data_IF_692333391921
#
_entry.id   IF_692333391921
#
_cell.length_a   1.000
_cell.length_b   1.000
_cell.length_c   1.000
_cell.angle_alpha   90.00
_cell.angle_beta   90.00
_cell.angle_gamma   90.00
#
_symmetry.space_group_name_H-M   'P 1'
#
loop_
_entity.id
_entity.type
_entity.pdbx_description
1 polymer ?
#
# COMPACT_ATOMS: atom_id res chain seq x y z
N UNK A 1 -19.62 4.97 -0.44
CA UNK A 1 -19.21 3.73 0.35
C UNK A 1 -18.15 3.96 1.35
N UNK A 2 -18.20 4.11 2.60
CA UNK A 2 -17.43 4.25 2.98
C UNK A 2 -15.90 3.45 3.31
N UNK A 3 -14.50 3.95 3.33
CA UNK A 3 -13.90 3.00 3.83
C UNK A 3 -14.15 2.33 4.89
N UNK A 4 -13.43 1.29 5.08
CA UNK A 4 -13.54 0.23 6.23
C UNK A 4 -13.16 1.16 7.69
N UNK A 5 -13.52 1.07 8.63
CA UNK A 5 -13.04 2.01 9.58
C UNK A 5 -12.23 0.81 10.50
N UNK A 6 -10.82 0.67 9.58
CA UNK A 6 -9.82 0.02 10.51
C UNK A 6 -9.04 0.93 11.34
N UNK A 7 -8.64 0.59 12.22
CA UNK A 7 -8.39 1.43 13.67
C UNK A 7 -6.62 0.98 13.57
N UNK A 8 -5.86 2.17 13.43
CA UNK A 8 -4.71 2.80 13.96
C UNK A 8 -4.57 2.54 15.32
N UNK A 9 -3.35 1.26 15.77
CA UNK A 9 -4.08 1.01 17.22
C UNK A 9 -2.11 1.06 17.80
N UNK A 10 -1.97 2.48 17.87
CA UNK A 10 -0.35 2.53 18.36
C UNK A 10 0.41 1.87 19.30
N UNK A 11 1.36 1.99 19.54
CA UNK A 11 1.70 0.94 20.53
C UNK A 11 2.38 1.97 21.74
N UNK A 12 1.57 3.26 21.55
CA UNK A 12 2.16 4.24 22.69
C UNK A 12 1.16 5.38 22.83
N UNK A 13 1.25 6.15 23.64
CA UNK A 13 -0.11 6.87 24.30
C UNK A 13 0.27 8.34 23.00
N UNK A 14 -0.64 8.86 22.46
CA UNK A 14 -0.11 9.99 21.75
C UNK A 14 0.22 11.00 22.68
N UNK A 15 1.18 12.23 22.32
CA UNK A 15 1.31 13.87 23.01
C UNK A 15 0.54 13.90 22.50
N UNK A 16 -0.68 15.23 22.87
CA UNK A 16 -1.05 16.63 22.53
C UNK A 16 -0.53 17.38 21.74
N UNK A 17 -1.04 17.21 20.72
CA UNK A 17 -0.58 18.33 19.81
C UNK A 17 -0.86 19.45 20.04
N UNK A 18 0.38 20.49 20.33
CA UNK A 18 0.11 21.83 20.22
C UNK A 18 -0.46 22.44 19.33
N UNK A 19 -1.65 22.87 19.13
CA UNK A 19 -2.09 23.76 18.03
C UNK A 19 -1.67 25.02 17.54
N UNK A 20 -0.82 25.54 18.43
CA UNK A 20 0.35 26.82 18.32
C UNK A 20 1.43 26.81 17.24
N UNK A 21 1.61 25.38 17.49
CA UNK A 21 2.57 24.83 16.46
C UNK A 21 2.41 24.77 15.25
N UNK A 22 2.97 25.61 13.44
CA UNK A 22 2.54 25.37 12.72
C UNK A 22 3.81 24.32 12.10
N UNK A 23 3.11 22.87 11.56
CA UNK A 23 4.05 22.67 11.06
C UNK A 23 3.87 22.11 9.70
N UNK A 24 3.63 23.24 8.95
CA UNK A 24 3.51 23.01 7.41
C UNK A 24 3.86 24.02 6.85
N UNK A 25 3.66 25.92 7.63
CA UNK A 25 4.21 26.68 7.14
C UNK A 25 5.66 27.62 8.00
N UNK A 26 5.87 27.05 8.81
CA UNK A 26 6.78 27.34 9.62
C UNK A 26 7.64 26.35 10.66
N UNK A 27 7.63 25.49 9.94
CA UNK A 27 8.67 24.27 10.64
C UNK A 27 9.66 24.75 11.45
N UNK A 28 10.03 25.51 11.34
CA UNK A 28 11.89 26.14 11.10
C UNK A 28 11.23 27.11 12.82
N UNK A 29 10.10 27.22 13.17
CA UNK A 29 9.82 27.67 14.55
C UNK A 29 10.05 26.52 15.32
N UNK A 30 9.75 25.28 14.83
CA UNK A 30 9.69 24.25 15.64
C UNK A 30 10.81 23.55 16.97
N UNK A 31 10.83 23.81 17.96
CA UNK A 31 11.45 23.70 18.75
C UNK A 31 12.58 21.95 18.44
N UNK A 32 11.10 20.95 17.90
CA UNK A 32 11.37 19.76 18.09
C UNK A 32 12.19 19.78 16.30
N UNK A 33 11.72 20.68 15.41
CA UNK A 33 12.12 20.83 14.16
C UNK A 33 13.99 20.97 14.03
N UNK A 34 14.26 21.94 14.92
CA UNK A 34 15.84 22.37 15.51
C UNK A 34 16.37 21.30 16.04
N UNK A 35 16.33 20.34 16.83
CA UNK A 35 16.69 19.38 17.04
C UNK A 35 17.04 17.95 16.36
N UNK A 36 16.19 18.00 15.22
CA UNK A 36 16.78 16.89 14.07
C UNK A 36 17.69 17.19 13.37
N UNK A 37 18.23 15.78 13.12
CA UNK A 37 19.39 15.72 12.38
C UNK A 37 19.32 16.06 10.28
N UNK A 38 20.53 16.77 10.14
CA UNK A 38 20.17 17.25 9.15
C UNK A 38 19.17 16.72 7.21
N UNK A 39 19.45 15.00 7.54
CA UNK A 39 18.55 14.50 6.52
C UNK A 39 16.94 14.50 6.93
N UNK A 40 16.72 14.56 8.84
CA UNK A 40 15.18 14.60 8.85
C UNK A 40 14.59 15.98 8.71
N UNK A 41 15.67 16.75 8.69
CA UNK A 41 15.11 18.10 8.25
C UNK A 41 15.19 18.29 7.47
N UNK A 42 15.16 17.93 6.19
CA UNK A 42 15.09 18.02 4.91
C UNK A 42 14.13 17.19 4.41
N UNK A 43 13.49 15.40 5.14
CA UNK A 43 12.54 14.94 5.00
C UNK A 43 10.99 15.65 5.13
N UNK A 44 11.40 16.19 6.78
CA UNK A 44 10.18 16.86 7.40
C UNK A 44 9.79 18.43 6.23
N UNK A 45 10.64 19.00 5.33
CA UNK A 45 10.98 19.82 4.59
C UNK A 45 9.82 19.38 3.31
N UNK A 46 10.34 18.62 2.80
CA UNK A 46 9.29 18.11 1.79
C UNK A 46 8.30 17.41 2.33
N UNK A 47 7.83 16.81 3.62
CA UNK A 47 7.05 16.09 4.23
C UNK A 47 6.36 16.34 5.27
N UNK A 48 5.45 17.54 5.69
CA UNK A 48 5.86 17.80 7.23
C UNK A 48 4.93 17.26 8.30
N UNK A 49 4.28 16.17 7.17
CA UNK A 49 3.33 15.16 8.13
C UNK A 49 4.28 14.49 9.07
N UNK A 50 5.46 14.21 8.29
CA UNK A 50 6.15 13.46 9.72
C UNK A 50 6.78 14.27 10.67
N UNK A 51 6.87 15.61 10.94
CA UNK A 51 7.01 16.79 11.84
C UNK A 51 5.89 16.27 13.22
N UNK A 52 4.26 16.30 12.01
CA UNK A 52 3.35 16.27 12.96
C UNK A 52 3.19 14.96 13.93
N UNK A 53 3.72 14.08 13.16
CA UNK A 53 4.14 12.57 13.83
C UNK A 53 5.13 12.63 15.05
N UNK A 54 6.18 13.44 14.69
CA UNK A 54 7.30 13.23 15.67
C UNK A 54 7.25 14.01 17.06
N UNK A 55 5.68 15.34 17.18
CA UNK A 55 5.34 15.55 17.90
C UNK A 55 4.21 15.00 18.68
N UNK A 56 3.21 14.31 18.37
CA UNK A 56 2.78 13.12 18.71
C UNK A 56 3.69 11.84 18.92
N UNK A 57 4.38 11.29 18.90
CA UNK A 57 5.05 10.89 19.23
C UNK A 57 6.19 11.08 20.88
N UNK A 58 6.08 10.27 21.77
CA UNK A 58 6.41 10.80 22.87
C UNK A 58 8.23 10.46 23.09
N UNK A 59 8.72 11.06 22.29
CA UNK A 59 10.38 11.51 22.46
C UNK A 59 10.92 11.96 23.64
N UNK A 60 10.16 12.02 24.32
CA UNK A 60 10.65 12.30 26.31
C UNK A 60 10.94 10.82 26.99
N UNK A 61 10.61 10.09 26.31
CA UNK A 61 10.16 8.49 26.92
C UNK A 61 10.82 7.56 25.84
N UNK A 62 10.89 7.83 24.71
CA UNK A 62 11.73 6.76 23.46
C UNK A 62 12.77 7.54 22.88
N UNK A 63 13.23 8.48 23.44
CA UNK A 63 13.86 9.22 22.78
C UNK A 63 13.99 9.82 21.38
N UNK A 64 14.83 10.43 20.43
CA UNK A 64 14.31 11.19 19.09
C UNK A 64 14.85 9.93 18.38
N UNK A 65 13.89 9.20 16.82
CA UNK A 65 14.37 8.48 16.56
C UNK A 65 15.32 8.61 15.84
N UNK A 66 16.55 7.88 15.25
CA UNK A 66 17.12 7.88 14.42
C UNK A 66 16.86 7.73 12.80
N UNK A 67 17.31 8.46 12.25
CA UNK A 67 16.78 8.97 10.83
C UNK A 67 17.70 8.07 9.79
N UNK A 68 17.04 7.16 8.98
CA UNK A 68 18.20 6.30 8.40
C UNK A 68 17.53 6.80 6.64
N UNK A 69 18.48 6.70 5.05
CA UNK A 69 17.84 7.34 4.17
C UNK A 69 17.93 5.51 3.79
N UNK A 70 18.40 4.72 4.31
CA UNK A 70 18.79 3.28 3.76
C UNK A 70 19.13 2.36 5.09
N UNK A 71 18.38 1.25 4.95
CA UNK A 71 18.72 0.15 6.28
C UNK A 71 19.39 -1.00 5.66
N UNK A 72 20.55 -0.82 6.16
CA UNK A 72 21.95 -2.00 6.26
C UNK A 72 21.63 -3.06 7.31
N UNK A 73 22.32 -4.22 6.76
CA UNK A 73 22.22 -5.94 7.26
C UNK A 73 22.66 -5.64 8.79
N UNK A 74 24.06 -4.73 9.28
CA UNK A 74 24.11 -4.79 10.52
C UNK A 74 22.90 -4.05 11.50
N UNK A 75 21.93 -3.57 11.23
CA UNK A 75 20.75 -3.30 11.79
C UNK A 75 20.03 -4.66 12.52
N UNK A 76 20.16 -5.66 11.48
CA UNK A 76 19.71 -7.17 12.12
C UNK A 76 19.80 -7.77 13.91
N UNK A 77 21.14 -7.16 14.04
CA UNK A 77 21.45 -7.14 15.89
C UNK A 77 21.01 -6.18 16.34
N UNK A 78 20.30 -5.07 16.31
CA UNK A 78 19.91 -3.92 17.01
C UNK A 78 18.73 -4.47 17.88
N UNK A 79 18.60 -4.71 18.84
CA UNK A 79 17.59 -5.60 19.77
C UNK A 79 16.32 -4.33 20.44
N UNK A 80 16.51 -3.01 19.88
CA UNK A 80 15.99 -2.26 20.00
C UNK A 80 15.79 -1.12 19.00
N UNK A 81 15.22 -1.32 18.15
CA UNK A 81 14.82 -0.06 17.28
C UNK A 81 14.14 0.83 17.27
N UNK A 82 14.92 2.24 17.45
CA UNK A 82 14.02 3.31 17.32
C UNK A 82 14.57 4.10 15.82
N UNK A 83 13.60 4.01 14.91
CA UNK A 83 14.52 4.13 13.24
C UNK A 83 13.13 4.55 12.80
N UNK A 84 13.49 5.66 11.63
CA UNK A 84 12.36 6.36 11.29
C UNK A 84 13.26 6.19 9.42
N UNK A 85 12.49 5.50 8.16
CA UNK A 85 13.07 5.70 7.33
C UNK A 85 12.25 6.02 5.84
N UNK A 86 12.57 6.76 5.11
CA UNK A 86 11.66 6.72 4.50
C UNK A 86 11.05 5.47 3.03
N UNK A 87 10.18 5.40 3.10
CA UNK A 87 9.34 4.46 1.99
C UNK A 87 9.54 4.93 0.37
N UNK A 88 8.79 6.29 0.41
CA UNK A 88 8.66 7.04 -0.66
C UNK A 88 8.86 8.34 -0.80
N UNK A 89 8.43 9.58 -1.10
CA UNK A 89 8.51 10.72 -1.30
C UNK A 89 7.90 11.30 0.38
N UNK A 90 6.74 10.68 0.02
CA UNK A 90 5.19 11.24 0.98
C UNK A 90 4.55 9.83 2.15
N UNK A 91 5.73 8.94 2.55
CA UNK A 91 5.36 7.84 2.82
C UNK A 91 6.34 7.56 4.38
N UNK A 92 7.04 7.39 5.26
CA UNK A 92 8.34 6.92 6.15
C UNK A 92 7.29 5.85 7.04
N UNK A 93 8.60 5.24 7.19
CA UNK A 93 8.29 3.31 8.79
C UNK A 93 9.08 3.77 9.66
N UNK A 94 8.08 4.13 10.95
CA UNK A 94 8.85 4.12 12.34
C UNK A 94 9.03 2.58 12.73
N UNK A 95 10.40 1.96 13.07
CA UNK A 95 10.02 0.82 13.53
C UNK A 95 10.67 1.30 14.99
N UNK A 96 9.95 0.36 15.83
CA UNK A 96 9.57 0.77 17.43
C UNK A 96 9.42 -1.15 18.21
N UNK A 97 10.32 -0.64 19.00
CA UNK A 97 10.31 -2.05 19.86
C UNK A 97 8.71 -2.68 20.65
N UNK A 98 8.73 -3.68 20.50
CA UNK A 98 7.51 -4.48 21.54
C UNK A 98 8.48 -4.53 22.88
N UNK A 99 7.79 -4.54 23.94
CA UNK A 99 8.62 -4.56 25.31
C UNK A 99 7.89 -6.27 25.60
N UNK A 100 6.41 -6.65 24.84
CA UNK A 100 5.71 -7.78 24.89
C UNK A 100 5.49 -8.53 24.38
N UNK A 101 6.24 -8.25 23.06
CA UNK A 101 6.47 -9.22 21.78
C UNK A 101 7.81 -9.42 21.45
N UNK A 102 8.32 -10.35 20.91
CA UNK A 102 9.68 -10.85 20.02
C UNK A 102 9.69 -9.88 18.82
N UNK A 103 8.30 -9.71 18.17
CA UNK A 103 8.30 -8.93 16.93
C UNK A 103 8.31 -6.92 17.67
N UNK A 104 8.92 -6.39 16.61
CA UNK A 104 8.97 -5.33 16.28
C UNK A 104 7.06 -4.78 16.22
N UNK A 105 7.44 -3.51 16.24
CA UNK A 105 6.01 -2.18 15.99
C UNK A 105 6.80 -2.12 14.24
N UNK A 106 6.06 -2.26 13.26
CA UNK A 106 5.75 -1.47 11.89
C UNK A 106 4.78 -0.52 12.21
N UNK A 107 5.67 1.09 12.15
CA UNK A 107 4.54 2.04 12.03
C UNK A 107 4.24 2.97 10.93
N UNK A 108 3.47 2.97 9.90
CA UNK A 108 3.34 3.60 8.48
C UNK A 108 2.91 5.06 8.85
N UNK A 109 4.37 5.88 7.94
CA UNK A 109 3.71 7.35 8.64
C UNK A 109 3.43 7.75 7.22
N UNK A 110 1.89 8.09 7.29
CA UNK A 110 1.29 8.91 6.08
C UNK A 110 0.71 10.24 6.13
N UNK A 111 0.98 10.88 5.20
CA UNK A 111 0.29 12.13 5.10
C UNK A 111 -1.21 12.36 5.73
N UNK A 112 -2.22 11.53 5.80
CA UNK A 112 -3.23 11.11 6.31
C UNK A 112 -3.10 10.89 7.89
N UNK A 113 -2.29 10.02 8.62
CA UNK A 113 -2.13 10.01 9.51
C UNK A 113 -2.69 10.49 10.96
N UNK A 114 -2.59 11.54 11.12
CA UNK A 114 -2.90 12.71 12.16
C UNK A 114 -4.26 13.16 12.12
N UNK A 115 -4.53 13.73 10.55
CA UNK A 115 -5.78 14.55 10.24
C UNK A 115 -7.01 13.34 10.31
N UNK A 116 -7.61 14.15 11.36
CA UNK A 116 -8.95 13.40 11.17
C UNK A 116 -10.25 13.91 10.07
N UNK A 117 -9.49 13.25 8.53
CA UNK A 117 -10.67 13.52 7.79
C UNK A 117 -11.41 13.11 7.34
N UNK A 118 -11.55 12.20 8.64
CA UNK A 118 -13.12 11.22 8.76
C UNK A 118 -14.25 11.52 8.62
N UNK A 119 -14.31 13.00 8.62
CA UNK A 119 -15.37 13.46 8.74
C UNK A 119 -16.14 14.48 6.98
N UNK A 120 -14.96 14.86 6.84
CA UNK A 120 -14.88 15.55 5.39
C UNK A 120 -14.67 14.65 4.45
N UNK A 121 -13.99 13.68 4.00
CA UNK A 121 -13.98 11.94 3.23
C UNK A 121 -15.33 12.00 2.85
N UNK A 122 -16.67 11.85 3.39
CA UNK A 122 -17.62 11.13 3.06
C UNK A 122 -18.69 12.21 2.56
N UNK A 123 -18.72 13.86 2.91
CA UNK A 123 -18.76 14.73 2.02
C UNK A 123 -18.10 14.70 0.75
N UNK A 124 -17.17 14.97 0.82
CA UNK A 124 -16.23 14.86 -0.59
C UNK A 124 -16.70 13.73 -1.15
N UNK A 125 -16.62 11.92 -0.90
CA UNK A 125 -17.16 11.16 -1.90
C UNK A 125 -18.47 11.11 -2.37
N UNK A 126 -19.23 12.03 -1.47
CA UNK A 126 -20.93 11.92 -1.95
C UNK A 126 -21.20 12.92 -3.02
N UNK A 127 -20.02 14.07 -2.49
CA UNK A 127 -19.97 15.45 -4.21
C UNK A 127 -19.20 14.80 -5.58
N UNK A 128 -17.92 13.68 -5.30
CA UNK A 128 -17.80 13.42 -6.29
C UNK A 128 -18.44 12.37 -7.40
N UNK A 129 -19.50 11.48 -6.51
CA UNK A 129 -20.36 11.04 -7.28
C UNK A 129 -21.22 11.42 -8.31
N UNK A 130 -22.19 13.14 -8.07
CA UNK A 130 -22.48 13.97 -8.48
C UNK A 130 -21.81 13.84 -9.54
N UNK A 131 -20.48 14.15 -9.64
CA UNK A 131 -19.32 14.34 -10.82
C UNK A 131 -19.31 13.28 -12.07
N UNK A 132 -19.09 12.56 -11.79
CA UNK A 132 -18.12 11.14 -11.95
C UNK A 132 -19.66 11.01 -12.84
N UNK A 133 -21.05 11.05 -13.11
CA UNK A 133 -21.89 10.91 -13.90
C UNK A 133 -22.05 11.74 -15.15
N UNK A 134 -21.11 12.80 -14.73
CA UNK A 134 -20.99 13.88 -16.04
C UNK A 134 -19.84 13.56 -16.88
N UNK A 135 -19.14 12.37 -16.40
CA UNK A 135 -17.52 12.09 -17.54
C UNK A 135 -17.86 11.63 -18.76
N UNK A 136 -17.62 12.43 -19.88
CA UNK A 136 -17.99 12.18 -21.27
C UNK A 136 -17.12 10.29 -21.38
N UNK A 137 -15.73 10.27 -20.86
CA UNK A 137 -15.21 9.06 -21.02
C UNK A 137 -14.54 8.71 -19.60
N UNK A 138 -14.11 7.14 -20.23
CA UNK A 138 -14.09 6.68 -18.82
C UNK A 138 -12.39 6.58 -18.51
N UNK A 139 -11.80 6.77 -17.67
CA UNK A 139 -10.53 6.72 -17.57
C UNK A 139 -9.43 4.87 -17.94
N UNK A 140 -8.88 5.30 -18.66
CA UNK A 140 -8.37 3.68 -18.95
C UNK A 140 -7.20 3.42 -18.20
N UNK A 141 -6.26 4.24 -17.86
CA UNK A 141 -5.07 3.95 -17.11
C UNK A 141 -5.32 4.59 -15.96
N UNK A 142 -4.89 3.74 -14.86
CA UNK A 142 -4.33 3.97 -13.36
C UNK A 142 -4.07 5.62 -13.24
N UNK A 143 -3.28 5.72 -14.16
CA UNK A 143 -2.62 7.70 -14.12
C UNK A 143 -3.86 8.27 -14.44
N UNK A 144 -4.51 7.95 -15.48
CA UNK A 144 -5.15 9.23 -15.68
C UNK A 144 -6.53 8.47 -15.00
N UNK A 145 -6.94 7.58 -14.33
CA UNK A 145 -7.68 8.09 -13.13
C UNK A 145 -7.47 8.80 -12.12
N UNK A 146 -5.82 8.95 -11.54
CA UNK A 146 -5.31 9.76 -10.36
C UNK A 146 -5.66 11.42 -11.38
N UNK A 147 -5.16 11.48 -12.27
CA UNK A 147 -5.80 12.96 -12.83
C UNK A 147 -6.73 13.59 -12.73
N UNK A 148 -8.01 12.98 -12.79
CA UNK A 148 -9.35 12.72 -13.17
C UNK A 148 -9.62 12.94 -11.29
N UNK A 149 -9.31 12.09 -10.93
CA UNK A 149 -9.71 12.17 -9.41
C UNK A 149 -8.98 13.64 -9.10
N UNK A 150 -8.48 14.12 -8.99
CA UNK A 150 -7.25 15.46 -8.34
C UNK A 150 -8.23 16.36 -8.74
N UNK A 151 -8.42 16.42 -10.35
CA UNK A 151 -9.36 17.63 -11.52
C UNK A 151 -10.95 17.55 -10.08
N UNK A 152 -10.98 16.78 -9.91
CA UNK A 152 -12.45 16.45 -9.39
C UNK A 152 -12.49 17.14 -8.05
N UNK A 153 -11.28 16.41 -7.23
CA UNK A 153 -11.31 17.08 -5.96
C UNK A 153 -11.02 18.50 -6.17
N UNK A 154 -10.00 19.15 -6.69
CA UNK A 154 -10.20 20.85 -6.58
C UNK A 154 -11.62 21.55 -7.29
N UNK A 155 -12.41 20.63 -7.98
CA UNK A 155 -13.42 21.41 -8.28
C UNK A 155 -14.96 21.36 -7.03
N UNK A 156 -14.31 20.17 -6.19
CA UNK A 156 -15.41 19.98 -4.69
C UNK A 156 -15.17 20.85 -3.70
N UNK A 157 -13.11 21.04 -3.43
CA UNK A 157 -13.03 21.46 -2.29
C UNK A 157 -12.17 22.71 -2.87
N UNK A 158 -11.68 23.75 -2.00
CA UNK A 158 -11.10 24.97 -1.38
C UNK A 158 -10.10 24.90 -0.94
N UNK A 159 -9.23 25.48 -1.25
CA UNK A 159 -7.96 25.67 -0.08
C UNK A 159 -8.22 26.95 0.39
N UNK A 160 -8.40 27.00 2.19
CA UNK A 160 -8.43 27.65 2.74
C UNK A 160 -6.97 28.92 2.53
N UNK A 161 -6.69 30.19 2.71
CA UNK A 161 -5.82 30.98 2.49
C UNK A 161 -5.38 30.74 4.01
N UNK A 162 -4.39 31.15 4.29
CA UNK A 162 -4.02 31.01 5.22
C UNK A 162 -3.98 32.58 6.37
N UNK A 163 -4.42 32.57 7.74
CA UNK A 163 -4.79 33.87 8.06
C UNK A 163 -6.26 34.32 7.90
N UNK A 164 -6.99 33.62 6.54
CA UNK A 164 -8.27 34.38 6.64
C UNK A 164 -9.82 33.36 7.68
N UNK A 165 -10.37 34.29 8.13
CA UNK A 165 -11.32 33.42 9.11
C UNK A 165 -12.10 32.93 8.22
N UNK A 166 -12.53 31.58 8.69
CA UNK A 166 -13.52 30.44 8.07
C UNK A 166 -15.00 31.23 7.59
N UNK A 167 -15.70 32.11 8.60
CA UNK A 167 -16.65 32.54 8.64
C UNK A 167 -16.82 34.04 7.35
N UNK A 168 -15.54 34.01 6.55
CA UNK A 168 -15.82 35.53 5.46
C UNK A 168 -15.88 34.27 3.81
N UNK A 169 -15.46 32.73 4.21
CA UNK A 169 -15.51 32.17 3.42
C UNK A 169 -17.01 30.95 3.45
N UNK A 170 -17.88 30.95 4.19
CA UNK A 170 -18.99 30.33 4.83
C UNK A 170 -19.65 31.46 4.39
N UNK A 171 -20.59 31.85 3.60
CA UNK A 171 -21.83 32.91 3.33
C UNK A 171 -22.17 33.29 5.14
N UNK A 172 -22.30 34.78 4.88
CA UNK A 172 -23.11 34.94 6.00
C UNK A 172 -23.90 34.63 6.48
N UNK A 173 -24.69 34.18 7.71
CA UNK A 173 -25.17 33.90 8.38
C UNK A 173 -26.68 33.91 8.63
N UNK A 174 -27.30 35.36 7.86
CA UNK A 174 -28.37 35.59 7.43
C UNK A 174 -29.16 35.08 6.27
N UNK A 175 -28.59 34.75 5.55
CA UNK A 175 -29.59 33.85 4.35
C UNK A 175 -30.19 32.23 4.40
N UNK A 176 -29.41 31.47 5.34
CA UNK A 176 -29.71 30.23 6.26
C UNK A 176 -30.95 30.67 6.95
N UNK A 177 -30.86 31.23 7.94
CA UNK A 177 -31.96 31.50 8.68
C UNK A 177 -33.45 31.61 7.38
N UNK A 178 -33.80 32.00 6.77
CA UNK A 178 -34.72 32.53 6.05
C UNK A 178 -35.02 31.16 4.97
N UNK A 179 -34.17 30.28 4.32
CA UNK A 179 -34.05 29.29 3.86
C UNK A 179 -34.92 27.80 4.95
N UNK A 180 -34.11 27.94 6.34
CA UNK A 180 -34.92 27.18 7.22
C UNK A 180 -36.11 27.21 7.84
N UNK A 181 -36.49 28.61 7.80
CA UNK A 181 -37.73 29.60 8.21
C UNK A 181 -38.71 28.34 6.78
N UNK A 182 -38.49 28.64 5.96
CA UNK A 182 -39.28 28.26 4.61
C UNK A 182 -39.11 26.26 4.61
N UNK A 183 -38.40 25.44 5.04
CA UNK A 183 -37.93 24.19 4.83
C UNK A 183 -38.80 24.07 5.84
N UNK A 184 -39.12 24.63 7.29
CA UNK A 184 -39.56 24.22 8.32
C UNK A 184 -41.09 24.28 8.19
N UNK A 185 -41.75 25.65 7.43
CA UNK A 185 -43.31 25.78 6.87
C UNK A 185 -43.59 25.16 5.94
N UNK A 186 -42.98 24.25 5.32
CA UNK A 186 -42.91 23.72 4.02
C UNK A 186 -43.17 21.87 4.59
N UNK A 187 -41.86 21.09 5.48
CA UNK A 187 -41.94 20.34 6.12
C UNK A 187 -43.57 19.95 7.29
N UNK A 188 -43.85 21.24 7.78
CA UNK A 188 -45.42 21.30 8.78
C UNK A 188 -46.75 21.23 7.90
N UNK A 189 -46.80 20.95 7.03
CA UNK A 189 -47.91 21.12 6.11
C UNK A 189 -47.86 19.88 5.05
N UNK A 190 -47.27 19.01 5.34
CA UNK A 190 -47.25 17.31 4.72
C UNK A 190 -47.22 16.13 6.08
N UNK A 191 -48.28 15.71 6.12
CA UNK A 191 -48.51 14.97 7.29
C UNK A 191 -47.83 13.82 6.56
N UNK A 192 -46.74 12.77 6.94
CA UNK A 192 -46.28 11.35 6.79
C UNK A 192 -44.46 11.22 7.07
N UNK A 193 -44.01 11.97 7.72
CA UNK A 193 -42.41 11.15 8.43
C UNK A 193 -41.88 11.64 9.28
N UNK A 194 -42.74 11.30 10.83
CA UNK A 194 -42.28 11.73 12.02
C UNK A 194 -41.26 10.61 12.51
N UNK A 195 -41.01 9.85 11.90
CA UNK A 195 -40.50 8.34 12.92
C UNK A 195 -39.57 7.68 12.45
N UNK A 196 -38.12 8.21 11.28
CA UNK A 196 -36.94 7.79 10.93
C UNK A 196 -36.10 8.79 11.00
N UNK A 197 -35.97 9.63 12.05
CA UNK A 197 -34.61 10.36 11.67
C UNK A 197 -34.64 11.03 12.99
N UNK A 198 -34.37 9.97 14.09
CA UNK A 198 -33.81 10.53 14.73
C UNK A 198 -32.71 9.14 15.41
N UNK A 199 -31.46 9.97 15.27
CA UNK A 199 -29.99 9.09 15.83
C UNK A 199 -29.15 9.40 15.00
N UNK A 200 -28.75 10.59 14.54
CA UNK A 200 -27.47 10.84 14.52
C UNK A 200 -27.40 12.91 14.57
N UNK A 201 -27.25 12.90 15.92
CA UNK A 201 -26.55 14.41 16.27
C UNK A 201 -25.60 14.13 16.49
N UNK A 202 -24.49 14.76 15.20
CA UNK A 202 -23.25 15.25 15.72
C UNK A 202 -22.77 16.47 14.83
N UNK A 203 -22.21 17.12 16.15
CA UNK A 203 -22.07 18.52 16.47
C UNK A 203 -20.99 19.04 15.57
N UNK A 204 -20.61 18.72 14.67
CA UNK A 204 -19.62 19.48 13.93
C UNK A 204 -19.97 19.63 12.26
N UNK A 205 -20.30 20.64 11.86
CA UNK A 205 -20.67 21.20 10.41
C UNK A 205 -19.69 21.24 9.55
N UNK A 206 -19.60 20.67 8.50
CA UNK A 206 -18.47 20.55 7.82
C UNK A 206 -18.42 21.59 6.80
N UNK A 207 -17.44 23.05 7.30
CA UNK A 207 -17.42 24.19 6.31
C UNK A 207 -17.03 24.07 4.67
N UNK A 208 -18.41 24.36 4.64
CA UNK A 208 -18.69 24.79 3.24
C UNK A 208 -18.75 26.51 2.47
N UNK A 209 -18.31 26.44 1.31
CA UNK A 209 -18.57 27.91 0.61
C UNK A 209 -20.45 27.96 -0.16
N UNK A 210 -20.57 29.05 -0.63
CA UNK A 210 -22.12 29.60 -0.70
C UNK A 210 -22.12 28.11 -1.67
N UNK A 211 -21.63 28.04 -2.59
CA UNK A 211 -21.53 27.39 -3.66
C UNK A 211 -21.50 25.81 -2.97
N UNK A 212 -21.16 25.53 -1.82
CA UNK A 212 -21.20 24.47 -1.39
C UNK A 212 -20.18 23.41 -1.68
N UNK A 213 -18.99 24.00 -1.98
CA UNK A 213 -17.72 23.60 -2.32
C UNK A 213 -17.07 23.24 -0.27
N UNK A 214 -16.45 22.53 -0.19
CA UNK A 214 -15.77 21.79 0.80
C UNK A 214 -14.48 22.86 1.34
N UNK A 215 -14.47 23.43 2.11
CA UNK A 215 -13.31 24.53 2.74
C UNK A 215 -12.30 23.26 3.33
N UNK A 216 -11.51 23.50 2.94
CA UNK A 216 -10.24 22.64 3.58
C UNK A 216 -9.11 23.39 3.75
N UNK A 217 -7.77 22.89 5.12
CA UNK A 217 -6.72 23.48 4.78
C UNK A 217 -5.99 22.91 3.86
N UNK A 218 -4.53 23.47 3.60
CA UNK A 218 -3.77 22.48 2.38
C UNK A 218 -3.37 21.39 2.87
N UNK A 219 -3.00 21.34 4.17
CA UNK A 219 -3.07 19.49 4.83
C UNK A 219 -4.23 18.95 4.84
N UNK A 220 -5.30 19.27 4.77
CA UNK A 220 -6.89 18.11 5.01
C UNK A 220 -6.64 18.02 3.48
N UNK A 221 -6.36 18.74 2.38
CA UNK A 221 -6.64 18.59 1.22
C UNK A 221 -5.40 17.37 0.85
N UNK A 222 -4.12 17.90 1.15
CA UNK A 222 -3.16 16.86 0.90
C UNK A 222 -3.38 15.57 1.49
N UNK A 223 -3.71 15.42 2.35
CA UNK A 223 -4.15 13.82 2.87
C UNK A 223 -5.51 13.72 2.66
N UNK A 224 -7.21 14.58 2.05
CA UNK A 224 -7.97 13.75 1.39
C UNK A 224 -7.04 13.39 -0.29
N UNK A 225 -6.57 13.81 -1.11
CA UNK A 225 -5.67 13.75 -2.53
C UNK A 225 -5.55 12.18 -2.22
N UNK A 226 -4.12 12.20 -1.55
CA UNK A 226 -3.65 10.68 -1.08
C UNK A 226 -4.84 9.84 -0.67
N UNK A 227 -5.47 10.37 0.14
CA UNK A 227 -6.30 8.74 0.85
C UNK A 227 -7.53 8.49 -0.31
N UNK A 228 -7.83 9.33 -1.06
CA UNK A 228 -8.56 9.19 -2.43
C UNK A 228 -7.80 8.43 -3.42
N UNK A 229 -6.97 8.76 -3.74
CA UNK A 229 -5.75 7.72 -4.81
C UNK A 229 -5.55 6.41 -4.35
N UNK A 230 -5.04 6.64 -2.89
CA UNK A 230 -4.95 5.45 -1.72
C UNK A 230 -5.98 4.41 -2.15
N UNK A 231 -6.93 4.89 -2.19
CA UNK A 231 -7.94 4.08 -1.28
C UNK A 231 -8.81 3.69 -2.56
N UNK A 232 -9.17 4.77 -4.03
CA UNK A 232 -9.86 4.38 -4.84
C UNK A 232 -8.73 3.58 -6.20
N UNK A 233 -7.33 3.95 -6.12
CA UNK A 233 -6.54 3.85 -7.23
C UNK A 233 -5.76 2.07 -6.81
N UNK A 234 -5.08 2.83 -5.68
CA UNK A 234 -4.05 1.58 -5.01
C UNK A 234 -4.79 0.98 -4.32
N UNK A 235 -4.25 -0.07 -3.43
CA UNK A 235 -4.61 -1.34 -2.91
C UNK A 235 -5.29 -0.49 -1.84
N UNK A 236 -5.23 0.60 -1.24
CA UNK A 236 -5.81 1.43 0.03
C UNK A 236 -4.42 1.30 1.54
N UNK A 237 -5.49 0.31 2.22
CA UNK A 237 -4.19 0.06 3.13
C UNK A 237 -3.12 -0.89 3.05
N UNK A 238 -2.64 -0.83 2.11
CA UNK A 238 -1.73 -2.19 1.66
C UNK A 238 -0.84 -1.15 1.53
N UNK A 239 -1.14 0.21 0.76
CA UNK A 239 -0.50 0.95 -0.16
C UNK A 239 1.00 0.89 0.37
N UNK A 240 1.02 1.39 2.03
CA UNK A 240 2.57 1.53 2.59
C UNK A 240 3.28 0.38 3.07
N UNK A 241 2.97 -0.80 3.05
CA UNK A 241 3.13 -1.83 2.70
C UNK A 241 3.83 -2.65 1.47
N UNK A 242 3.17 -2.25 0.48
CA UNK A 242 3.14 -2.69 -1.23
C UNK A 242 4.13 -1.97 -1.14
N UNK A 243 4.26 -0.59 -1.33
CA UNK A 243 5.78 0.52 -1.30
C UNK A 243 6.73 0.22 -0.45
N UNK A 244 7.04 -0.35 -0.14
CA UNK A 244 8.30 -0.94 0.63
C UNK A 244 8.86 -1.67 0.32
N UNK A 245 9.83 -1.72 0.06
CA UNK A 245 10.95 -2.22 -0.78
C UNK A 245 11.64 -3.37 0.21
N UNK A 246 11.63 -2.94 1.51
CA UNK A 246 12.15 -3.72 2.95
C UNK A 246 11.14 -5.18 3.38
N UNK A 247 10.08 -5.25 2.58
CA UNK A 247 8.84 -5.96 2.47
C UNK A 247 9.11 -7.08 1.96
N UNK A 248 9.33 -8.31 2.64
CA UNK A 248 9.35 -9.45 1.75
C UNK A 248 7.53 -9.93 1.50
N UNK A 249 7.09 -10.63 2.72
CA UNK A 249 5.68 -10.95 2.83
C UNK A 249 4.99 -9.78 3.90
N UNK A 250 3.46 -9.99 3.60
CA UNK A 250 2.65 -9.57 4.03
C UNK A 250 1.35 -10.40 4.45
N UNK A 251 1.06 -10.35 5.28
CA UNK A 251 0.38 -11.66 6.14
C UNK A 251 -0.76 -10.74 7.46
N UNK A 252 -1.90 -11.54 6.95
CA UNK A 252 -2.97 -10.44 7.58
C UNK A 252 -4.24 -12.21 7.90
N UNK A 253 -3.92 -12.93 9.12
CA UNK A 253 -4.48 -14.18 9.86
C UNK A 253 -5.90 -14.03 9.84
N UNK A 254 -6.64 -13.12 9.93
CA UNK A 254 -8.07 -12.74 10.51
C UNK A 254 -8.09 -11.18 11.31
N UNK A 255 -8.71 -11.54 12.44
CA UNK A 255 -8.69 -10.26 13.20
C UNK A 255 -8.04 -9.95 13.99
N UNK A 256 -7.25 -8.89 13.74
CA UNK A 256 -5.60 -8.52 14.50
C UNK A 256 -5.39 -7.60 12.81
N UNK A 257 -3.86 -7.25 14.06
CA UNK A 257 -2.80 -6.72 13.32
C UNK A 257 -2.55 -7.34 12.18
N UNK A 258 -2.56 -6.62 10.94
CA UNK A 258 -1.22 -7.30 9.76
C UNK A 258 0.51 -7.42 10.17
N UNK A 259 0.67 -9.05 9.87
CA UNK A 259 2.10 -8.95 10.53
C UNK A 259 3.05 -9.00 8.94
N UNK A 260 4.10 -8.78 9.20
CA UNK A 260 5.03 -8.54 7.75
C UNK A 260 6.42 -9.46 8.28
N UNK A 261 6.92 -10.06 7.03
CA UNK A 261 8.10 -10.34 7.04
C UNK A 261 9.41 -9.31 6.43
N UNK A 262 10.06 -8.62 6.93
CA UNK A 262 11.19 -7.71 6.88
C UNK A 262 12.30 -7.75 6.41
N UNK A 263 13.40 -7.73 5.48
CA UNK A 263 14.71 -8.24 5.09
C UNK A 263 15.59 -8.16 6.42
N UNK A 264 15.46 -6.54 6.93
CA UNK A 264 16.68 -6.68 8.33
C UNK A 264 15.72 -6.83 9.51
N UNK A 265 14.58 -6.26 9.48
CA UNK A 265 14.30 -6.67 11.06
C UNK A 265 13.20 -8.28 11.45
N UNK A 266 13.12 -8.75 10.38
CA UNK A 266 12.19 -10.18 10.19
C UNK A 266 11.08 -9.73 10.78
N UNK A 267 10.43 -10.58 11.34
CA UNK A 267 9.04 -10.72 11.44
C UNK A 267 8.70 -9.39 12.49
N UNK A 268 7.36 -8.64 11.48
CA UNK A 268 7.09 -7.33 12.40
C UNK A 268 5.54 -7.17 12.35
N UNK A 269 5.19 -6.59 13.38
CA UNK A 269 3.72 -6.29 13.69
C UNK A 269 3.81 -5.42 13.60
N UNK A 270 2.51 -4.93 12.80
CA UNK A 270 1.63 -3.29 12.11
C UNK A 270 0.53 -2.98 13.50
N UNK A 271 0.37 -1.77 13.56
CA UNK A 271 -0.37 -0.81 13.73
C UNK A 271 -1.42 -1.12 13.19
N UNK A 272 -1.67 -1.13 11.83
CA UNK A 272 -3.03 -1.51 11.52
C UNK A 272 -3.47 -2.68 11.70
N UNK A 273 -4.30 -2.54 12.11
CA UNK A 273 -6.04 -4.03 12.55
C UNK A 273 -6.74 -3.93 11.57
N UNK A 274 -7.29 -5.48 11.41
CA UNK A 274 -8.79 -5.17 11.20
C UNK A 274 -9.64 -5.68 12.78
N UNK A 275 -10.88 -5.09 13.09
CA UNK A 275 -11.02 -5.19 14.28
C UNK A 275 -12.46 -6.32 13.79
N UNK A 276 -13.34 -5.92 13.33
CA UNK A 276 -14.22 -6.32 12.55
C UNK A 276 -14.64 -7.60 11.69
N UNK A 277 -15.02 -8.87 11.82
CA UNK A 277 -14.63 -9.46 10.46
C UNK A 277 -14.97 -9.17 9.04
N UNK A 278 -16.48 -8.21 9.57
CA UNK A 278 -16.91 -7.74 8.30
C UNK A 278 -16.31 -7.24 7.50
N UNK A 279 -15.60 -6.18 8.08
CA UNK A 279 -14.24 -5.47 7.60
C UNK A 279 -13.46 -6.01 6.40
N UNK A 280 -12.62 -6.57 6.88
CA UNK A 280 -12.29 -7.51 6.33
C UNK A 280 -12.59 -8.49 5.72
N UNK A 281 -13.93 -9.20 5.10
CA UNK A 281 -15.01 -9.83 4.47
C UNK A 281 -14.50 -8.75 3.82
N UNK A 282 -15.28 -7.22 3.57
CA UNK A 282 -15.16 -6.71 2.84
C UNK A 282 -14.36 -6.39 1.74
N UNK A 283 -13.09 -6.16 2.80
CA UNK A 283 -11.88 -5.82 1.81
C UNK A 283 -11.02 -6.84 1.42
N UNK A 284 -11.55 -8.19 1.53
CA UNK A 284 -10.99 -9.35 0.83
C UNK A 284 -11.80 -9.75 -0.62
N UNK A 285 -13.04 -9.13 -0.50
CA UNK A 285 -13.87 -9.04 -1.14
C UNK A 285 -13.68 -7.99 -2.57
N UNK A 286 -13.12 -7.11 -2.20
CA UNK A 286 -12.85 -5.98 -2.81
C UNK A 286 -11.78 -5.89 -3.76
N UNK A 287 -10.42 -6.18 -2.88
CA UNK A 287 -9.37 -6.98 -3.50
C UNK A 287 -9.53 -7.78 -4.37
N UNK A 288 -10.07 -8.89 -4.41
CA UNK A 288 -10.51 -9.91 -5.23
C UNK A 288 -11.14 -9.51 -6.98
N UNK A 289 -12.35 -8.58 -6.27
CA UNK A 289 -12.44 -7.95 -7.44
C UNK A 289 -11.84 -7.03 -8.55
N UNK A 290 -10.94 -6.44 -7.53
CA UNK A 290 -9.85 -5.67 -8.19
C UNK A 290 -8.89 -6.84 -9.13
N UNK A 291 -8.45 -7.63 -8.69
CA UNK A 291 -7.92 -8.30 -9.08
C UNK A 291 -8.62 -9.04 -10.48
N UNK A 292 -10.10 -9.21 -10.66
CA UNK A 292 -10.26 -9.52 -11.52
C UNK A 292 -10.99 -11.46 -11.69
N UNK A 293 -10.92 -11.35 -10.28
CA UNK A 293 -11.09 -13.27 -9.56
C UNK A 293 -12.09 -12.95 -8.18
N UNK A 294 -13.59 -13.02 -8.75
CA UNK A 294 -14.57 -12.78 -8.01
C UNK A 294 -14.55 -13.76 -6.73
N UNK A 295 -14.37 -13.58 -5.10
CA UNK A 295 -14.76 -14.38 -4.31
C UNK A 295 -16.42 -14.85 -4.11
N UNK A 296 -16.81 -16.13 -3.94
CA UNK A 296 -18.15 -16.46 -3.65
C UNK A 296 -18.03 -17.58 -2.39
N UNK A 297 -18.73 -17.75 -1.73
CA UNK A 297 -19.44 -19.06 -0.95
C UNK A 297 -18.44 -20.01 -1.36
N UNK A 298 -18.59 -20.57 -3.10
CA UNK A 298 -18.54 -21.90 -3.44
C UNK A 298 -16.79 -22.06 -3.79
N UNK A 299 -16.65 -20.79 -4.01
CA UNK A 299 -14.84 -20.53 -4.24
C UNK A 299 -13.89 -19.69 -3.68
N UNK A 300 -14.26 -19.92 -2.26
CA UNK A 300 -13.85 -19.24 -1.08
C UNK A 300 -12.28 -19.22 -1.35
N UNK A 301 -11.25 -19.86 -2.04
CA UNK A 301 -9.96 -19.66 -1.58
C UNK A 301 -9.51 -19.43 -3.44
N UNK A 302 -8.47 -18.17 -3.52
CA UNK A 302 -8.06 -17.70 -4.17
C UNK A 302 -6.36 -16.99 -4.28
N UNK A 303 -6.39 -17.65 -5.47
CA UNK A 303 -4.52 -17.69 -5.69
C UNK A 303 -4.19 -16.55 -7.21
N UNK A 304 -3.54 -15.38 -7.20
CA UNK A 304 -3.74 -14.76 -7.62
C UNK A 304 -2.38 -13.68 -8.33
N UNK A 305 -2.41 -12.94 -8.85
CA UNK A 305 -1.04 -11.76 -9.19
C UNK A 305 -1.74 -10.47 -8.85
N UNK A 306 -0.96 -9.44 -8.24
CA UNK A 306 -1.36 -8.15 -7.90
C UNK A 306 -0.92 -7.58 -9.22
N UNK A 307 -1.53 -6.08 -9.51
CA UNK A 307 -0.56 -5.33 -10.75
C UNK A 307 0.84 -5.09 -10.33
N UNK A 308 1.54 -5.00 -9.35
CA UNK A 308 2.77 -5.35 -9.04
C UNK A 308 3.76 -6.41 -9.49
N UNK A 309 2.71 -7.58 -9.69
CA UNK A 309 3.47 -8.65 -9.99
C UNK A 309 3.43 -9.56 -9.10
N UNK A 310 3.07 -8.98 -7.30
CA UNK A 310 3.22 -9.74 -5.94
C UNK A 310 2.33 -10.88 -6.54
N UNK A 311 2.24 -12.19 -5.41
CA UNK A 311 1.44 -12.74 -5.16
C UNK A 311 0.60 -12.87 -4.27
N UNK A 312 -0.66 -13.07 -4.26
CA UNK A 312 -1.65 -13.06 -3.18
C UNK A 312 -2.71 -14.16 -2.99
N UNK A 313 -2.61 -14.96 -2.08
CA UNK A 313 -3.76 -15.52 -1.63
C UNK A 313 -4.73 -15.43 -0.55
N UNK A 314 -5.80 -15.56 -1.27
CA UNK A 314 -7.24 -14.88 -0.36
C UNK A 314 -7.62 -16.27 0.09
N UNK A 315 -8.25 -16.33 1.82
CA UNK A 315 -9.13 -17.27 2.10
C UNK A 315 -10.41 -16.68 2.74
N UNK A 316 -11.18 -16.61 2.02
CA UNK A 316 -12.63 -15.64 2.40
C UNK A 316 -13.92 -16.83 3.50
N UNK A 317 -14.07 -16.11 4.47
CA UNK A 317 -15.34 -16.60 5.14
C UNK A 317 -14.77 -17.09 6.28
N UNK A 318 -15.67 -17.36 7.65
CA UNK A 318 -15.39 -18.22 8.78
C UNK A 318 -15.85 -19.21 8.54
N UNK A 319 -16.73 -20.01 7.89
CA UNK A 319 -16.45 -21.35 7.60
C UNK A 319 -14.93 -22.26 7.33
N UNK A 320 -13.91 -21.58 6.65
CA UNK A 320 -13.11 -22.10 6.42
C UNK A 320 -11.88 -21.70 7.11
N UNK A 321 -11.71 -20.45 7.65
CA UNK A 321 -11.09 -19.76 8.23
C UNK A 321 -11.70 -19.56 9.87
N UNK A 322 -11.39 -19.73 10.84
CA UNK A 322 -12.45 -19.62 12.00
C UNK A 322 -11.92 -18.16 12.86
N UNK A 323 -10.72 -17.69 12.40
CA UNK A 323 -10.11 -16.36 13.01
C UNK A 323 -10.71 -15.41 12.04
N UNK A 324 -11.31 -15.67 10.97
CA UNK A 324 -12.17 -14.52 10.07
C UNK A 324 -11.32 -14.57 8.63
N UNK A 325 -11.60 -14.35 7.66
CA UNK A 325 -11.26 -13.99 6.39
C UNK A 325 -9.83 -13.65 6.56
N UNK A 326 -8.68 -14.28 5.68
CA UNK A 326 -7.22 -13.79 5.90
C UNK A 326 -6.86 -14.23 4.37
N UNK A 327 -5.43 -13.58 4.72
CA UNK A 327 -4.99 -13.03 2.84
C UNK A 327 -3.06 -13.22 3.29
N UNK A 328 -2.42 -13.95 2.38
CA UNK A 328 -1.29 -13.40 2.27
C UNK A 328 -0.45 -12.93 0.99
N UNK A 329 0.69 -11.56 1.02
CA UNK A 329 1.24 -11.14 0.25
C UNK A 329 2.36 -11.73 0.04
N UNK A 330 2.76 -12.17 -1.18
CA UNK A 330 4.16 -12.55 -1.54
C UNK A 330 4.58 -11.42 -2.35
N UNK A 331 5.71 -10.39 -1.92
CA UNK A 331 6.21 -9.30 -2.78
C UNK A 331 6.79 -10.07 -3.72
N UNK A 332 6.87 -9.18 -5.25
CA UNK A 332 8.18 -9.46 -6.13
C UNK A 332 9.25 -8.69 -5.99
N UNK A 333 10.03 -9.21 -5.91
CA UNK A 333 11.66 -8.65 -5.28
C UNK A 333 11.47 -7.61 -6.66
N UNK A 334 11.32 -6.34 -6.84
CA UNK A 334 12.20 -5.57 -7.99
C UNK A 334 13.38 -5.31 -8.30
N UNK A 335 14.57 -5.81 -7.49
CA UNK A 335 15.83 -5.81 -7.52
C UNK A 335 16.16 -7.25 -7.08
N UNK A 336 16.67 -8.16 -8.40
CA UNK A 336 16.96 -9.02 -7.44
C UNK A 336 18.46 -8.82 -7.48
N UNK A 337 19.21 -9.62 -5.90
CA UNK A 337 20.54 -10.00 -6.10
C UNK A 337 21.64 -10.20 -6.93
N UNK A 338 22.07 -9.04 -7.45
CA UNK A 338 23.29 -9.59 -8.28
C UNK A 338 24.27 -10.31 -7.82
N UNK A 339 25.33 -11.01 -8.40
CA UNK A 339 25.88 -12.00 -8.32
C UNK A 339 27.19 -11.55 -7.12
N UNK A 340 27.46 -10.27 -7.23
CA UNK A 340 28.21 -9.73 -6.48
C UNK A 340 27.94 -9.98 -4.95
N UNK A 341 26.78 -9.57 -5.13
CA UNK A 341 26.00 -9.10 -3.41
C UNK A 341 25.95 -10.72 -3.26
N UNK A 342 25.79 -11.58 -3.89
CA UNK A 342 25.84 -13.45 -3.51
C UNK A 342 27.06 -13.25 -2.45
N UNK A 343 28.22 -13.25 -3.59
CA UNK A 343 29.64 -13.16 -2.87
C UNK A 343 29.76 -12.49 -2.19
N UNK A 344 29.85 -11.29 -1.77
CA UNK A 344 29.98 -10.62 -0.38
C UNK A 344 28.91 -11.32 0.50
N UNK A 345 27.86 -12.08 0.50
CA UNK A 345 26.89 -12.73 1.56
C UNK A 345 27.50 -14.02 1.79
N UNK A 346 28.96 -14.42 1.20
CA UNK A 346 29.16 -15.47 1.50
C UNK A 346 28.41 -16.95 0.92
N UNK A 347 27.50 -16.52 -0.46
CA UNK A 347 26.66 -17.56 -0.95
C UNK A 347 27.79 -18.33 -1.80
N UNK A 348 28.40 -17.65 -2.34
CA UNK A 348 29.69 -18.51 -3.48
C UNK A 348 30.86 -17.89 -3.00
N UNK A 349 31.80 -18.17 -3.80
CA UNK A 349 32.79 -17.60 -4.17
C UNK A 349 33.16 -17.23 -5.74
N UNK A 350 34.04 -16.17 -5.82
CA UNK A 350 34.39 -15.87 -7.09
C UNK A 350 34.91 -16.53 -8.13
N UNK A 351 35.95 -17.86 -8.30
CA UNK A 351 36.23 -19.29 -8.55
C UNK A 351 34.58 -19.80 -8.90
N UNK A 352 34.07 -20.23 -8.07
CA UNK A 352 32.28 -20.85 -8.66
C UNK A 352 31.55 -19.67 -9.36
N UNK A 353 31.67 -18.32 -9.24
CA UNK A 353 30.78 -17.87 -10.01
C UNK A 353 31.64 -17.45 -11.60
N UNK A 354 32.45 -17.60 -11.62
CA UNK A 354 33.58 -17.69 -12.28
C UNK A 354 33.26 -18.86 -13.58
N UNK A 355 33.36 -20.19 -12.74
CA UNK A 355 33.08 -20.91 -13.35
C UNK A 355 31.22 -21.08 -13.87
N UNK A 356 30.80 -20.82 -12.88
CA UNK A 356 29.10 -20.39 -13.91
C UNK A 356 29.11 -19.85 -15.21
N UNK A 357 29.75 -18.32 -14.61
CA UNK A 357 29.96 -17.81 -16.31
C UNK A 357 30.51 -18.51 -16.90
N UNK A 358 31.52 -18.96 -17.11
CA UNK A 358 31.88 -19.87 -18.81
C UNK A 358 30.53 -21.08 -18.72
N UNK A 359 30.31 -22.11 -17.93
CA UNK A 359 29.10 -22.76 -18.31
C UNK A 359 28.18 -21.84 -18.59
N UNK A 360 27.33 -20.64 -18.37
CA UNK A 360 26.26 -20.28 -18.82
C UNK A 360 26.53 -19.32 -20.26
N UNK A 361 28.10 -18.89 -20.54
CA UNK A 361 28.26 -18.70 -21.90
C UNK A 361 28.38 -19.60 -22.57
N UNK A 362 28.94 -20.68 -22.62
CA UNK A 362 28.88 -21.65 -24.16
C UNK A 362 27.49 -22.85 -23.41
N UNK A 363 26.66 -22.14 -22.93
CA UNK A 363 25.20 -22.89 -22.90
C UNK A 363 24.85 -24.53 -22.76
N UNK A 364 25.70 -25.02 -21.25
CA UNK A 364 25.81 -25.60 -20.86
C UNK A 364 24.38 -25.31 -19.26
N UNK A 365 23.35 -26.78 -19.56
CA UNK A 365 22.61 -27.05 -18.47
C UNK A 365 23.06 -27.06 -17.59
N UNK A 366 22.34 -26.58 -16.65
CA UNK A 366 22.03 -26.21 -15.11
C UNK A 366 21.15 -26.08 -14.36
N UNK A 367 21.20 -26.64 -13.18
CA UNK A 367 20.00 -26.76 -11.96
C UNK A 367 20.80 -25.94 -10.89
N UNK A 368 19.55 -25.51 -10.67
CA UNK A 368 20.00 -24.57 -9.11
C UNK A 368 19.12 -25.65 -8.12
N UNK A 369 19.86 -26.35 -7.33
CA UNK A 369 18.91 -27.23 -6.27
C UNK A 369 19.44 -27.18 -4.82
N UNK A 370 18.34 -27.29 -4.02
CA UNK A 370 18.54 -26.55 -2.67
C UNK A 370 17.26 -26.97 -1.91
N UNK A 371 16.71 -27.08 -0.85
CA UNK A 371 15.41 -26.94 0.01
C UNK A 371 14.57 -25.53 -0.43
N UNK A 372 13.53 -25.39 0.25
CA UNK A 372 12.47 -24.14 0.39
C UNK A 372 13.11 -23.49 0.95
N UNK A 373 13.38 -21.94 0.28
CA UNK A 373 13.60 -20.81 1.02
C UNK A 373 15.56 -21.13 1.13
N UNK A 374 16.44 -21.84 0.36
CA UNK A 374 17.50 -21.77 0.34
C UNK A 374 18.55 -20.83 -0.48
N UNK A 375 17.77 -20.03 -1.18
CA UNK A 375 17.94 -18.84 -1.86
C UNK A 375 18.07 -19.55 -3.70
N UNK A 376 17.65 -20.69 -3.73
CA UNK A 376 17.93 -20.90 -5.54
C UNK A 376 17.50 -19.97 -6.61
N UNK A 377 16.25 -19.40 -6.57
CA UNK A 377 15.53 -18.87 -7.48
C UNK A 377 16.42 -17.35 -7.68
N UNK A 378 16.91 -16.83 -6.29
CA UNK A 378 17.66 -16.09 -6.31
C UNK A 378 19.67 -15.98 -6.89
N UNK A 379 19.79 -17.23 -7.04
CA UNK A 379 20.90 -17.79 -7.21
C UNK A 379 20.81 -18.11 -9.23
N UNK A 380 19.72 -18.16 -9.32
CA UNK A 380 19.29 -18.38 -10.57
C UNK A 380 19.02 -17.30 -11.42
N UNK A 381 18.50 -16.31 -10.60
CA UNK A 381 18.16 -14.94 -11.06
C UNK A 381 19.71 -14.33 -11.02
N UNK A 382 20.68 -14.19 -9.95
CA UNK A 382 22.20 -13.56 -10.11
C UNK A 382 22.84 -14.15 -11.69
N UNK A 383 22.77 -15.39 -11.77
CA UNK A 383 23.41 -15.96 -13.04
C UNK A 383 22.77 -15.42 -14.43
N UNK A 384 21.86 -15.31 -14.46
CA UNK A 384 21.23 -14.88 -15.61
C UNK A 384 21.72 -14.02 -16.49
N UNK A 385 22.63 -13.28 -15.34
CA UNK A 385 23.39 -11.94 -15.94
C UNK A 385 24.71 -12.22 -16.57
N UNK A 386 24.87 -13.53 -16.19
CA UNK A 386 26.27 -13.91 -17.54
C UNK A 386 26.01 -14.81 -19.02
N UNK A 387 24.56 -14.99 -18.64
CA UNK A 387 24.11 -15.21 -20.89
C UNK A 387 24.43 -14.08 -21.83
N UNK A 388 24.96 -14.68 -22.50
CA UNK A 388 25.19 -13.59 -23.31
C UNK A 388 23.92 -12.32 -23.86
N UNK A 389 24.46 -11.31 -24.23
CA UNK A 389 23.09 -10.00 -23.87
C UNK A 389 22.15 -10.51 -25.05
N UNK A 390 22.57 -10.69 -26.45
CA UNK A 390 22.16 -10.93 -27.50
C UNK A 390 21.37 -12.18 -27.54
N UNK A 391 21.20 -12.96 -26.45
CA UNK A 391 20.49 -13.96 -26.75
C UNK A 391 19.02 -14.03 -26.54
N UNK A 392 18.10 -14.76 -27.35
CA UNK A 392 16.83 -15.17 -26.83
C UNK A 392 16.55 -15.96 -25.87
N UNK A 393 15.98 -15.27 -24.66
CA UNK A 393 15.98 -15.76 -23.35
C UNK A 393 14.17 -16.19 -23.39
N UNK A 394 13.40 -17.34 -23.24
CA UNK A 394 12.34 -17.81 -22.60
C UNK A 394 12.10 -18.44 -21.23
N UNK A 395 11.44 -17.36 -20.55
CA UNK A 395 11.22 -17.64 -18.97
C UNK A 395 9.99 -18.11 -19.10
N UNK A 396 9.75 -19.63 -18.01
CA UNK A 396 8.68 -20.31 -17.85
C UNK A 396 8.45 -20.51 -16.35
N UNK A 397 7.51 -19.92 -15.44
CA UNK A 397 7.17 -19.93 -14.08
C UNK A 397 5.47 -20.02 -13.52
N UNK A 398 5.38 -20.50 -12.97
CA UNK A 398 3.99 -20.74 -12.06
C UNK A 398 3.46 -19.38 -12.22
N UNK A 399 4.66 -18.45 -11.43
CA UNK A 399 4.70 -17.24 -10.82
C UNK A 399 6.28 -16.32 -11.12
N UNK A 400 5.84 -15.45 -11.66
CA UNK A 400 6.73 -14.31 -12.03
C UNK A 400 7.62 -14.26 -10.74
N UNK A 401 9.09 -14.26 -10.70
CA UNK A 401 10.00 -14.27 -9.76
C UNK A 401 11.41 -14.12 -10.57
N UNK A 402 11.67 -14.51 -11.85
CA UNK A 402 12.77 -14.10 -12.70
C UNK A 402 12.62 -12.67 -13.07
N UNK A 403 13.70 -12.06 -13.24
CA UNK A 403 13.82 -10.86 -13.93
C UNK A 403 15.55 -10.74 -14.59
N UNK A 404 15.08 -10.94 -15.50
CA UNK A 404 16.07 -10.90 -16.97
C UNK A 404 16.28 -9.72 -17.31
N UNK A 405 17.67 -9.15 -17.46
CA UNK A 405 18.54 -7.79 -18.36
C UNK A 405 18.22 -7.89 -19.55
N UNK A 406 18.31 -8.87 -20.41
CA UNK A 406 17.94 -9.15 -21.82
C UNK A 406 16.78 -8.40 -22.34
N UNK A 407 17.05 -7.54 -23.64
CA UNK A 407 16.19 -6.92 -24.34
C UNK A 407 15.28 -8.56 -24.98
N UNK A 408 15.85 -8.99 -25.49
CA UNK A 408 14.70 -10.13 -26.04
C UNK A 408 14.46 -11.12 -25.17
N UNK A 409 13.64 -11.16 -24.41
CA UNK A 409 13.17 -11.74 -23.26
C UNK A 409 11.58 -12.34 -23.55
N UNK A 410 11.12 -13.21 -23.49
CA UNK A 410 9.61 -13.65 -23.16
C UNK A 410 9.53 -14.19 -21.83
N UNK A 411 8.58 -13.49 -21.33
CA UNK A 411 8.01 -14.52 -19.89
C UNK A 411 6.75 -14.99 -20.47
N UNK A 412 6.61 -16.22 -19.85
CA UNK A 412 5.19 -17.22 -19.79
C UNK A 412 4.89 -17.64 -18.56
N UNK A 413 3.84 -17.40 -18.08
CA UNK A 413 3.43 -17.68 -16.61
C UNK A 413 2.49 -18.76 -16.68
N UNK A 414 2.15 -19.97 -15.64
CA UNK A 414 1.51 -20.86 -15.88
C UNK A 414 0.05 -20.18 -15.35
N UNK A 415 -0.99 -21.09 -16.31
CA UNK A 415 -2.63 -20.30 -15.82
C UNK A 415 -2.81 -21.54 -15.26
N UNK A 416 -3.31 -21.43 -13.92
CA UNK A 416 -4.11 -22.59 -13.39
C UNK A 416 -5.09 -22.75 -13.42
N UNK A 417 -6.02 -23.81 -13.19
CA UNK A 417 -7.80 -24.33 -13.27
C UNK A 417 -7.86 -22.79 -12.73
N UNK A 418 -9.46 -22.34 -13.56
CA UNK A 418 -10.02 -21.18 -12.71
C UNK A 418 -9.41 -19.60 -12.51
N UNK A 419 -8.13 -19.42 -13.58
CA UNK A 419 -7.64 -18.38 -13.70
C UNK A 419 -8.05 -17.92 -15.29
N UNK A 420 -9.32 -18.41 -16.28
CA UNK A 420 -9.33 -17.90 -17.29
C UNK A 420 -10.59 -17.24 -16.25
N UNK A 421 -10.86 -15.59 -17.94
CA UNK A 421 -12.17 -14.66 -17.65
C UNK A 421 -13.55 -15.67 -17.90
N UNK A 422 -13.12 -16.98 -18.42
CA UNK A 422 -14.50 -17.53 -18.68
C UNK A 422 -14.74 -18.83 -18.65
N UNK A 423 -16.16 -18.45 -17.50
CA UNK A 423 -16.70 -20.00 -17.09
C UNK A 423 -16.96 -21.45 -17.42
N UNK A 424 -15.63 -21.61 -17.79
CA UNK A 424 -15.42 -23.26 -18.74
C UNK A 424 -14.15 -24.08 -18.17
N UNK A 425 -14.35 -24.98 -17.35
CA UNK A 425 -13.07 -26.05 -17.57
C UNK A 425 -11.51 -26.34 -18.64
N UNK A 426 -11.46 -25.16 -19.48
CA UNK A 426 -10.81 -25.25 -20.65
C UNK A 426 -9.91 -24.02 -20.94
N UNK A 427 -9.53 -23.26 -19.96
CA UNK A 427 -8.52 -22.34 -19.46
C UNK A 427 -7.18 -22.71 -18.75
N UNK A 428 -6.52 -23.67 -18.22
CA UNK A 428 -5.82 -24.66 -17.77
C UNK A 428 -4.41 -24.42 -18.72
N UNK A 429 -3.43 -23.69 -18.21
CA UNK A 429 -2.17 -23.56 -19.53
C UNK A 429 -0.97 -24.04 -18.47
N UNK A 430 -0.61 -25.49 -18.51
CA UNK A 430 0.36 -25.69 -17.58
C UNK A 430 1.84 -25.26 -17.60
N UNK A 431 3.24 -25.04 -16.91
CA UNK A 431 3.97 -24.94 -17.27
C UNK A 431 5.40 -26.22 -18.46
N UNK A 432 4.53 -27.39 -18.34
CA UNK A 432 4.37 -28.23 -19.12
C UNK A 432 4.32 -27.78 -20.53
N UNK A 433 3.19 -27.05 -20.95
CA UNK A 433 2.47 -27.03 -21.92
C UNK A 433 3.30 -25.78 -22.75
N UNK A 434 3.97 -24.79 -21.46
CA UNK A 434 4.42 -23.15 -22.22
C UNK A 434 5.69 -24.19 -22.63
N UNK A 435 6.14 -25.27 -21.99
CA UNK A 435 7.96 -25.68 -22.16
C UNK A 435 7.75 -26.12 -23.65
N UNK A 436 6.70 -27.07 -23.74
CA UNK A 436 6.17 -27.19 -25.24
C UNK A 436 6.64 -26.19 -26.46
N UNK A 437 5.87 -25.40 -26.09
CA UNK A 437 5.53 -24.19 -26.84
C UNK A 437 6.90 -23.19 -26.89
N UNK A 438 7.50 -23.10 -25.90
CA UNK A 438 9.04 -22.61 -25.95
C UNK A 438 10.05 -23.22 -26.94
N UNK A 439 9.50 -24.48 -26.89
CA UNK A 439 10.85 -24.86 -28.07
C UNK A 439 10.50 -24.81 -29.48
N UNK A 440 9.32 -24.01 -29.73
CA UNK A 440 8.87 -23.60 -31.07
C UNK A 440 9.49 -21.85 -31.75
N UNK A 441 9.67 -21.25 -30.34
CA UNK A 441 10.24 -20.14 -30.51
C UNK A 441 11.79 -20.12 -30.63
N UNK A 442 12.41 -20.94 -30.90
CA UNK A 442 13.77 -21.00 -31.16
C UNK A 442 14.78 -20.21 -29.88
N UNK A 443 14.95 -20.10 -28.80
CA UNK A 443 15.46 -19.39 -27.84
C UNK A 443 16.50 -20.11 -28.10
N UNK A 444 17.74 -19.26 -27.35
CA UNK A 444 18.97 -19.44 -27.11
C UNK A 444 18.95 -20.25 -25.78
N UNK A 445 18.44 -19.73 -24.51
CA UNK A 445 18.09 -20.29 -23.31
C UNK A 445 16.63 -20.04 -22.82
N UNK A 446 16.57 -21.41 -22.19
CA UNK A 446 15.27 -21.85 -21.44
C UNK A 446 15.31 -21.90 -19.85
N UNK A 447 14.21 -20.95 -19.22
CA UNK A 447 14.70 -20.85 -17.90
C UNK A 447 13.20 -21.25 -17.02
N UNK A 448 13.74 -22.23 -16.59
CA UNK A 448 12.43 -22.66 -15.88
C UNK A 448 12.18 -22.26 -14.14
N UNK A 449 11.10 -21.71 -13.79
CA UNK A 449 11.48 -21.39 -12.37
C UNK A 449 11.24 -22.58 -11.32
N UNK A 450 10.73 -23.22 -11.29
CA UNK A 450 10.86 -24.35 -10.72
C UNK A 450 10.31 -25.43 -11.19
N UNK A 451 10.85 -26.57 -10.83
CA UNK A 451 10.55 -28.35 -11.73
C UNK A 451 9.77 -28.50 -10.78
N UNK A 452 8.72 -28.88 -10.64
CA UNK A 452 7.63 -30.03 -9.46
C UNK A 452 6.81 -31.75 -10.62
N UNK A 453 7.39 -31.72 -11.67
CA UNK A 453 6.92 -32.50 -12.07
C UNK A 453 6.06 -32.53 -13.69
#
# INVERSE_FOLDING_TARGET
MGSPSMAVNLPFKPEVLDTTVDFYSDIESSALYKMLPANAKEYVKASPHLLEYLHVFPVNTYGIPLFLSELKKDLRSMKSPNIIYPVNDTTFVHILPDPDDVRNFYIPIEPSFLHSVNMMLPVIETKLIDIIDGLEEDPISDKERADVIKKMLASVAVIRPKGVDITKMTGSSAEQQDLKSKLVTFLNTDFSAKDKMSKVKSKHQVPLTPDGKVILTNEEYRAIEYLLIRDKIDMGVLKPFLSDSYIEDISCDGIGPIFIEHKIFKGLKSVIEFKVSSELDEFVVKMAERIKRPITYRNPVIDATLLDGSRINIVYGTAISRHGSNFTIRKVNEFPLSILNIIESNGIDYMAAAYLWICVEYGMSLFVSGETASGKTTLLNAITTFIPPENKIVTIEDTPELNVPHRNWIREVALAKGKGEGGGASGEVSMFDLLKAALRQRPNQILVGEIRG
#
